data_IF_061357979031
#
_entry.id   IF_061357979031
#
_cell.length_a   1.000
_cell.length_b   1.000
_cell.length_c   1.000
_cell.angle_alpha   90.00
_cell.angle_beta   90.00
_cell.angle_gamma   90.00
#
_symmetry.space_group_name_H-M   'P 1'
#
loop_
_entity.id
_entity.type
_entity.pdbx_description
1 polymer ?
#
# COMPACT_ATOMS: atom_id res chain seq x y z
N UNK A 1 -8.11 -4.21 -10.80
CA UNK A 1 -9.51 -4.74 -10.39
C UNK A 1 -10.01 -3.66 -9.78
N UNK A 2 -9.66 -2.65 -8.97
CA UNK A 2 -9.92 -1.32 -8.21
C UNK A 2 -8.89 -0.30 -9.01
N UNK A 3 -8.79 0.08 -10.24
CA UNK A 3 -7.67 1.49 -10.67
C UNK A 3 -6.75 1.27 -10.18
N UNK A 4 -5.91 0.46 -9.96
CA UNK A 4 -4.83 0.55 -9.69
C UNK A 4 -3.72 -0.13 -10.42
N UNK A 5 -2.57 0.64 -11.22
CA UNK A 5 -1.93 0.10 -12.09
C UNK A 5 -0.74 -0.68 -11.51
N UNK A 6 -0.47 -1.47 -12.18
CA UNK A 6 0.17 -2.53 -12.16
C UNK A 6 1.71 -2.10 -12.79
N UNK A 7 2.62 -1.08 -12.15
CA UNK A 7 3.87 -1.01 -12.36
C UNK A 7 4.92 -1.33 -11.73
N UNK A 8 6.43 -1.50 -11.76
CA UNK A 8 7.75 -1.47 -11.20
C UNK A 8 7.37 -0.13 -10.00
N UNK A 9 7.21 0.49 -8.81
CA UNK A 9 7.39 1.22 -8.11
C UNK A 9 8.21 2.55 -8.59
N UNK A 10 7.72 3.28 -8.91
CA UNK A 10 8.55 4.55 -9.12
C UNK A 10 8.30 5.29 -7.81
N UNK A 11 9.63 7.07 -7.51
CA UNK A 11 9.69 7.44 -6.83
C UNK A 11 8.33 8.01 -5.68
N UNK A 12 7.32 7.76 -6.39
CA UNK A 12 6.15 8.59 -5.62
C UNK A 12 5.33 7.52 -5.32
N UNK A 13 5.46 6.18 -5.42
CA UNK A 13 5.10 5.43 -5.74
C UNK A 13 4.70 4.62 -4.13
N UNK A 14 2.84 4.70 -3.78
CA UNK A 14 2.68 3.77 -2.01
C UNK A 14 2.95 2.08 -2.33
N UNK A 15 3.19 1.95 -1.75
CA UNK A 15 3.92 0.41 -1.17
C UNK A 15 2.72 -0.06 0.04
N UNK A 16 1.85 -1.24 -0.10
CA UNK A 16 1.28 -2.00 0.20
C UNK A 16 2.03 -3.32 1.00
N UNK A 17 2.04 -3.13 1.87
CA UNK A 17 3.48 -4.92 2.20
C UNK A 17 2.75 -5.54 3.23
N UNK A 18 2.96 -7.02 3.99
CA UNK A 18 2.90 -7.86 4.93
C UNK A 18 3.66 -7.35 5.49
N UNK A 19 3.48 -6.93 7.34
CA UNK A 19 5.12 -6.83 8.26
C UNK A 19 6.38 -8.40 8.16
N UNK A 20 7.11 -7.67 8.09
CA UNK A 20 8.35 -8.63 8.07
C UNK A 20 8.90 -9.36 6.60
N UNK A 21 8.01 -9.02 5.44
CA UNK A 21 8.76 -8.80 3.93
C UNK A 21 9.89 -8.24 3.94
N UNK A 22 10.98 -8.92 3.44
CA UNK A 22 12.25 -7.94 3.05
C UNK A 22 11.78 -6.85 2.35
N UNK A 23 12.35 -5.30 2.51
CA UNK A 23 12.44 -4.02 1.82
C UNK A 23 13.54 -4.62 0.57
N UNK A 24 13.20 -4.38 -0.90
CA UNK A 24 13.45 -4.79 -1.86
C UNK A 24 14.18 -2.96 -2.07
N UNK A 25 13.72 -2.28 -1.62
CA UNK A 25 13.65 -1.19 -2.02
C UNK A 25 13.49 0.41 -0.91
N UNK A 26 13.76 1.45 -1.19
CA UNK A 26 13.74 2.22 -0.34
C UNK A 26 12.54 3.38 -0.03
N UNK A 27 11.38 2.76 -0.58
CA UNK A 27 9.95 3.42 -0.67
C UNK A 27 9.57 3.15 0.85
N UNK A 28 8.71 3.87 1.23
CA UNK A 28 7.26 3.91 2.35
C UNK A 28 6.58 2.52 1.89
N UNK A 29 6.81 2.24 2.99
CA UNK A 29 5.87 1.16 3.44
C UNK A 29 4.78 1.06 4.15
N UNK A 30 3.48 0.61 3.60
CA UNK A 30 2.16 0.36 4.70
C UNK A 30 1.68 -0.34 4.61
N UNK A 31 0.80 -1.10 5.62
CA UNK A 31 0.74 -2.26 6.16
C UNK A 31 -0.74 -2.41 5.29
N UNK A 32 -0.31 -3.73 4.87
CA UNK A 32 -1.34 -4.12 3.47
C UNK A 32 -3.19 -4.16 3.83
N UNK A 33 -3.22 -3.86 5.43
CA UNK A 33 -4.59 -3.67 5.89
C UNK A 33 -5.07 -2.82 5.54
N UNK A 34 -4.36 -1.33 5.58
CA UNK A 34 -5.21 -0.52 5.14
C UNK A 34 -5.47 -0.23 3.34
N UNK A 35 -4.98 -1.02 2.42
CA UNK A 35 -5.90 -1.46 1.65
C UNK A 35 -7.21 -2.31 1.31
N UNK A 36 -6.73 -3.07 2.31
CA UNK A 36 -7.70 -4.01 2.33
C UNK A 36 -9.03 -3.34 2.88
N UNK A 37 -8.89 -2.69 3.93
CA UNK A 37 -9.75 -1.60 4.80
C UNK A 37 -10.62 -0.53 3.76
N UNK A 38 -9.41 -0.04 3.05
CA UNK A 38 -9.94 1.02 1.94
C UNK A 38 -10.80 0.45 0.62
N UNK A 39 -10.66 -0.76 0.20
CA UNK A 39 -11.06 -1.23 -0.74
C UNK A 39 -12.57 -2.00 0.11
N UNK A 40 -12.76 -1.97 0.88
CA UNK A 40 -14.15 -2.78 1.94
C UNK A 40 -15.08 -1.20 1.93
N UNK A 41 -14.27 -0.47 2.55
CA UNK A 41 -15.21 0.87 3.34
C UNK A 41 -15.35 1.98 1.76
N UNK A 42 -15.19 1.53 0.62
CA UNK A 42 -14.87 2.40 -0.77
C UNK A 42 -14.11 3.66 -0.50
N UNK A 43 -13.38 3.75 0.37
CA UNK A 43 -12.42 4.85 1.01
C UNK A 43 -11.19 5.22 1.16
N UNK A 44 -10.89 5.72 0.87
CA UNK A 44 -9.31 5.57 0.93
C UNK A 44 -8.83 5.53 2.94
N UNK A 45 -8.31 4.81 3.39
CA UNK A 45 -8.04 5.33 4.98
C UNK A 45 -7.28 5.72 5.07
N UNK A 46 -6.56 6.40 6.18
CA UNK A 46 -5.45 7.62 6.68
C UNK A 46 -3.86 6.05 7.27
N UNK A 47 -3.06 6.19 6.48
CA UNK A 47 -1.79 5.52 5.88
C UNK A 47 -1.11 5.31 7.97
N UNK A 48 -1.45 6.62 8.25
CA UNK A 48 -0.60 6.64 9.86
C UNK A 48 -1.41 5.87 10.88
N UNK A 49 -2.27 5.63 10.62
CA UNK A 49 -3.01 4.37 11.59
C UNK A 49 -2.69 2.91 11.16
N UNK A 50 -2.30 2.19 10.54
CA UNK A 50 -1.40 1.00 10.03
C UNK A 50 -0.27 0.64 10.04
#
# INVERSE_FOLDING_TARGET
>A
AFGGKLTMPGEETIIFSEPGRPATTNHGRFHIQCLHDSIVARQFQDLEQY
#
